data_IF_541118265505
#
_entry.id   IF_541118265505
#
_cell.length_a   1.000
_cell.length_b   1.000
_cell.length_c   1.000
_cell.angle_alpha   90.00
_cell.angle_beta   90.00
_cell.angle_gamma   90.00
#
_symmetry.space_group_name_H-M   'P 1'
#
loop_
_entity.id
_entity.type
_entity.pdbx_description
1 polymer ?
#
# COMPACT_ATOMS: atom_id res chain seq x y z
N UNK A 1 -3.11 7.12 2.37
CA UNK A 1 -2.95 8.40 2.97
C UNK A 1 -1.37 7.96 3.38
N UNK A 2 -0.41 8.62 3.47
CA UNK A 2 0.71 8.67 4.42
C UNK A 2 0.94 9.57 5.44
N UNK A 3 1.23 9.63 6.51
CA UNK A 3 1.59 10.51 8.11
C UNK A 3 1.98 11.63 7.41
N UNK A 4 2.23 12.63 7.96
CA UNK A 4 3.50 14.06 7.45
C UNK A 4 4.15 13.70 8.02
N UNK A 5 4.71 12.65 8.95
CA UNK A 5 5.74 12.64 9.82
C UNK A 5 6.85 11.27 8.97
N UNK A 6 6.24 10.71 7.74
CA UNK A 6 6.80 10.23 6.76
C UNK A 6 7.57 10.80 5.98
N UNK A 7 8.10 9.48 5.05
CA UNK A 7 8.91 10.18 3.55
C UNK A 7 8.86 8.60 2.74
N UNK A 8 8.80 8.86 1.62
CA UNK A 8 9.40 7.47 0.80
C UNK A 8 10.63 7.62 0.83
N UNK A 9 11.90 6.51 1.02
CA UNK A 9 13.16 6.26 0.82
C UNK A 9 13.14 4.95 -0.30
N UNK A 10 13.99 4.91 -0.80
CA UNK A 10 14.30 3.81 -1.31
C UNK A 10 15.45 3.05 -0.37
N UNK A 11 15.17 1.74 -0.59
CA UNK A 11 15.81 0.54 0.67
C UNK A 11 16.95 -0.16 -0.14
N UNK A 12 16.56 -1.19 -1.58
CA UNK A 12 17.22 -1.53 -1.69
C UNK A 12 16.64 -2.05 -3.86
N UNK A 13 17.52 -2.82 -4.50
CA UNK A 13 16.21 -3.15 -5.38
C UNK A 13 15.72 -3.88 -5.77
N UNK A 14 15.88 -5.27 -4.42
CA UNK A 14 15.09 -6.08 -4.49
C UNK A 14 13.92 -5.82 -3.73
N UNK A 15 14.04 -4.58 -2.24
CA UNK A 15 12.63 -4.30 -1.58
C UNK A 15 11.98 -3.26 -1.90
N UNK A 16 12.60 -2.20 -2.62
CA UNK A 16 12.06 -0.69 -3.68
C UNK A 16 12.00 0.12 -2.42
N UNK A 17 10.98 0.94 -2.55
CA UNK A 17 10.53 2.08 -1.52
C UNK A 17 10.24 1.43 -0.50
N UNK A 18 10.44 1.99 0.49
CA UNK A 18 9.74 1.49 1.85
C UNK A 18 9.66 3.50 2.71
N UNK A 19 8.66 3.34 3.63
CA UNK A 19 8.02 4.45 4.72
C UNK A 19 9.15 4.57 5.42
N UNK A 20 9.57 5.70 5.49
CA UNK A 20 10.52 5.62 6.66
C UNK A 20 9.88 7.35 7.31
N UNK A 21 9.86 7.00 9.10
CA UNK A 21 9.90 7.96 10.06
C UNK A 21 10.97 9.60 9.83
N UNK A 22 10.27 10.37 9.60
CA UNK A 22 11.63 11.66 9.91
C UNK A 22 11.69 12.16 11.07
N UNK A 23 10.84 11.78 12.36
CA UNK A 23 10.75 12.09 13.96
C UNK A 23 10.28 10.88 14.61
N UNK A 24 10.24 10.96 15.90
CA UNK A 24 9.60 10.30 16.62
C UNK A 24 8.23 10.33 17.12
N UNK A 25 7.49 9.30 16.60
CA UNK A 25 5.96 8.53 16.41
C UNK A 25 5.79 8.46 17.59
N UNK A 26 4.82 9.66 18.34
CA UNK A 26 3.88 9.09 19.64
C UNK A 26 3.72 7.66 19.68
N UNK A 27 3.57 7.16 20.92
CA UNK A 27 2.63 5.42 21.46
C UNK A 27 1.00 5.44 20.96
N UNK A 28 0.64 5.08 20.21
CA UNK A 28 -0.77 5.14 19.89
C UNK A 28 -1.16 5.36 18.63
N UNK A 29 0.08 6.64 18.06
CA UNK A 29 -0.11 7.65 16.61
C UNK A 29 -0.82 6.32 15.49
N UNK A 30 -1.79 6.37 14.90
CA UNK A 30 -2.56 5.37 13.79
C UNK A 30 -1.33 6.07 12.48
N UNK A 31 -0.95 5.46 11.63
CA UNK A 31 0.28 6.25 10.64
C UNK A 31 -0.79 5.66 9.12
N UNK A 32 -1.53 4.71 9.61
CA UNK A 32 -2.20 4.02 8.10
C UNK A 32 -3.64 3.61 8.72
N UNK A 33 -4.91 3.77 8.18
CA UNK A 33 -6.24 2.83 8.28
C UNK A 33 -7.00 2.42 6.98
N UNK A 34 -7.28 1.25 6.92
CA UNK A 34 -8.43 0.90 5.80
C UNK A 34 -9.32 1.52 5.93
N UNK A 35 -9.62 2.24 4.81
CA UNK A 35 -11.10 3.07 4.51
C UNK A 35 -11.69 2.42 3.97
N UNK A 36 -13.09 3.14 3.58
CA UNK A 36 -14.35 2.23 3.02
C UNK A 36 -13.77 2.59 1.47
N UNK A 37 -12.95 3.39 1.64
CA UNK A 37 -12.94 4.03 -0.61
C UNK A 37 -11.62 2.71 -0.59
N UNK A 38 -10.78 2.32 0.33
CA UNK A 38 -9.73 1.66 -0.36
C UNK A 38 -10.22 0.45 -1.04
N UNK A 39 -9.61 -0.10 -1.87
CA UNK A 39 -10.27 -1.33 -2.59
C UNK A 39 -9.32 -2.64 -1.85
N UNK A 40 -10.11 -3.63 -1.47
CA UNK A 40 -10.11 -5.13 -1.61
C UNK A 40 -10.09 -5.53 -2.77
N UNK A 41 -9.08 -6.49 -3.36
CA UNK A 41 -8.94 -7.24 -4.37
C UNK A 41 -8.65 -8.65 -4.55
N UNK A 42 -9.52 -9.70 -4.23
CA UNK A 42 -9.19 -10.72 -4.50
C UNK A 42 -8.43 -11.16 -5.86
N UNK A 43 -7.95 -12.53 -5.83
CA UNK A 43 -6.72 -12.94 -6.92
C UNK A 43 -7.52 -12.95 -8.21
N UNK A 44 -9.13 -13.64 -8.07
CA UNK A 44 -9.97 -13.99 -9.01
C UNK A 44 -10.55 -12.65 -9.68
N UNK A 45 -10.64 -11.44 -8.97
CA UNK A 45 -11.18 -10.38 -9.91
C UNK A 45 -9.88 -9.70 -10.58
N UNK A 46 -8.48 -10.42 -9.97
CA UNK A 46 -7.40 -9.35 -10.29
C UNK A 46 -6.83 -10.26 -11.90
N UNK A 47 -7.53 -11.64 -11.55
CA UNK A 47 -7.18 -11.84 -13.32
C UNK A 47 -8.74 -11.45 -13.94
N UNK A 48 -9.61 -10.91 -13.96
CA UNK A 48 -10.34 -10.50 -14.58
C UNK A 48 -10.09 -9.42 -15.12
N UNK A 49 -8.88 -8.53 -14.83
CA UNK A 49 -8.62 -7.15 -15.10
C UNK A 49 -7.89 -6.97 -16.22
N UNK A 50 -7.99 -5.85 -16.78
CA UNK A 50 -6.93 -5.64 -18.13
C UNK A 50 -5.51 -5.38 -17.95
N UNK A 51 -4.54 -5.57 -18.55
CA UNK A 51 -3.39 -5.53 -18.73
C UNK A 51 -2.59 -3.93 -18.24
N UNK A 52 -3.49 -3.11 -18.17
CA UNK A 52 -3.22 -1.95 -17.79
C UNK A 52 -3.80 -1.66 -16.16
N UNK A 53 -4.67 -2.38 -15.87
CA UNK A 53 -5.09 -2.17 -14.13
C UNK A 53 -4.61 -3.19 -13.61
N UNK A 54 -3.91 -4.59 -14.47
CA UNK A 54 -3.39 -5.26 -13.36
C UNK A 54 -1.72 -4.95 -13.47
N UNK A 55 -1.58 -4.02 -13.65
CA UNK A 55 0.02 -3.30 -13.49
C UNK A 55 0.14 -2.20 -12.61
N UNK A 56 -1.70 -1.57 -12.35
CA UNK A 56 -1.46 -0.78 -11.57
C UNK A 56 -1.46 -1.47 -9.92
N UNK A 57 -2.17 -2.43 -10.05
CA UNK A 57 -2.18 -3.49 -8.50
C UNK A 57 -0.92 -3.74 -8.61
N UNK A 58 -0.35 -4.24 -8.94
CA UNK A 58 1.02 -4.69 -8.89
C UNK A 58 1.93 -3.52 -8.62
N UNK A 59 2.02 -2.48 -8.98
CA UNK A 59 2.65 -1.49 -8.92
C UNK A 59 2.26 -0.84 -7.21
N UNK A 60 0.83 -0.61 -6.89
CA UNK A 60 0.26 0.36 -5.95
C UNK A 60 -0.40 -0.28 -5.00
N UNK A 61 -1.00 -1.64 -5.06
CA UNK A 61 -1.12 -2.48 -4.35
C UNK A 61 -0.38 -3.10 -3.07
N UNK A 62 -0.56 -3.37 -2.03
CA UNK A 62 -0.31 -3.85 -0.87
C UNK A 62 -0.70 -5.28 -0.40
N UNK A 63 -0.19 -6.40 0.05
CA UNK A 63 -0.49 -7.53 0.16
C UNK A 63 -1.15 -7.50 1.40
N UNK A 64 -2.47 -8.07 2.07
CA UNK A 64 -2.90 -8.54 3.27
C UNK A 64 -2.42 -9.94 3.71
N UNK A 65 -2.70 -9.76 5.09
CA UNK A 65 -2.54 -11.17 5.92
C UNK A 65 -3.22 -12.74 5.15
N UNK A 66 -4.77 -12.27 4.33
CA UNK A 66 -5.37 -13.18 3.53
C UNK A 66 -4.76 -13.10 1.85
N UNK A 67 -3.74 -12.35 1.39
CA UNK A 67 -3.53 -12.91 0.16
C UNK A 67 -4.18 -11.76 -0.79
N UNK A 68 -5.09 -11.01 -0.22
CA UNK A 68 -5.81 -9.93 -0.85
C UNK A 68 -4.85 -8.69 -1.04
N UNK A 69 -5.09 -8.39 -2.47
CA UNK A 69 -4.52 -6.62 -2.75
C UNK A 69 -5.08 -5.54 -1.96
N UNK A 70 -4.57 -4.97 -1.34
CA UNK A 70 -5.23 -3.72 -0.75
C UNK A 70 -5.08 -2.13 -2.26
N UNK A 71 -5.95 -1.52 -2.83
CA UNK A 71 -5.04 -0.58 -3.36
C UNK A 71 -6.12 0.30 -2.72
N UNK A 72 -5.28 1.32 -2.05
CA UNK A 72 -5.56 2.58 -1.85
C UNK A 72 -5.77 3.52 -2.35
N UNK A 73 -7.04 4.08 -2.38
CA UNK A 73 -7.48 5.76 -2.53
C UNK A 73 -6.28 7.00 -2.67
N UNK A 74 -5.46 7.01 -1.90
CA UNK A 74 -4.96 8.33 -1.40
C UNK A 74 -3.29 8.10 -1.09
#
# INVERSE_FOLDING_TARGET
>A
MMHSVTRLAPVSEVVGLGVFATEAIPRGTILWTQDRFDRVLTPAEIEQLDAAHRAIVDRYAHLDGSKNRILCWD
#
